data_IF_252147099575
#
_entry.id   IF_252147099575
#
_cell.length_a   1.000
_cell.length_b   1.000
_cell.length_c   1.000
_cell.angle_alpha   90.00
_cell.angle_beta   90.00
_cell.angle_gamma   90.00
#
_symmetry.space_group_name_H-M   'P 1'
#
loop_
_entity.id
_entity.type
_entity.pdbx_description
1 polymer ?
#
# COMPACT_ATOMS: atom_id res chain seq x y z
N UNK A 1 -12.22 18.93 -49.38
CA UNK A 1 -12.71 19.06 -48.35
C UNK A 1 -12.63 17.83 -46.90
N UNK A 2 -11.30 17.98 -46.96
CA UNK A 2 -10.49 17.47 -45.72
C UNK A 2 -11.24 17.62 -44.56
N UNK A 3 -12.20 17.12 -43.91
CA UNK A 3 -12.57 17.28 -42.58
C UNK A 3 -11.67 17.10 -41.46
N UNK A 4 -10.90 17.48 -40.63
CA UNK A 4 -10.24 17.54 -39.62
C UNK A 4 -11.26 17.34 -38.13
N UNK A 5 -11.21 16.08 -38.02
CA UNK A 5 -12.12 15.79 -36.11
C UNK A 5 -11.44 16.02 -35.41
N UNK A 6 -11.33 17.57 -34.81
CA UNK A 6 -10.63 17.72 -33.17
C UNK A 6 -11.26 16.43 -32.57
N UNK A 7 -10.64 15.23 -31.89
CA UNK A 7 -10.73 14.67 -30.99
C UNK A 7 -10.75 15.25 -29.70
N UNK A 8 -12.00 15.86 -28.82
CA UNK A 8 -11.96 15.65 -27.89
C UNK A 8 -11.03 14.97 -26.58
N UNK A 9 -10.97 15.67 -25.61
CA UNK A 9 -10.11 14.97 -24.51
C UNK A 9 -11.15 15.26 -24.12
N UNK A 10 -12.00 13.93 -23.48
CA UNK A 10 -12.66 13.85 -22.42
C UNK A 10 -12.33 14.20 -21.43
N UNK A 11 -12.77 15.33 -20.41
CA UNK A 11 -12.03 15.97 -19.31
C UNK A 11 -13.14 15.21 -18.12
N UNK A 12 -12.63 14.46 -17.52
CA UNK A 12 -13.19 13.65 -16.82
C UNK A 12 -12.95 14.80 -14.86
N UNK A 13 -13.97 14.00 -14.24
CA UNK A 13 -14.74 14.71 -13.36
C UNK A 13 -13.67 14.77 -12.02
N UNK A 14 -13.35 15.23 -11.15
CA UNK A 14 -12.49 15.22 -10.16
C UNK A 14 -13.64 14.41 -9.05
N UNK A 15 -13.02 13.32 -8.47
CA UNK A 15 -13.52 12.45 -7.30
C UNK A 15 -13.45 12.88 -5.86
N UNK A 16 -14.51 12.97 -4.90
CA UNK A 16 -13.69 13.10 -3.47
C UNK A 16 -13.29 11.98 -2.84
N UNK A 17 -12.14 11.39 -2.61
CA UNK A 17 -11.78 10.19 -1.63
C UNK A 17 -11.84 10.45 -0.15
N UNK A 18 -11.93 9.96 0.63
CA UNK A 18 -12.41 10.35 2.15
C UNK A 18 -11.74 9.02 2.74
N UNK A 19 -11.02 8.88 3.49
CA UNK A 19 -10.28 8.04 4.58
C UNK A 19 -10.88 8.48 5.35
N UNK A 20 -11.53 7.32 6.22
CA UNK A 20 -11.75 6.98 7.74
C UNK A 20 -10.82 5.80 8.50
N UNK A 21 -9.60 5.89 8.98
CA UNK A 21 -9.01 4.71 9.83
C UNK A 21 -8.63 5.26 11.30
N UNK A 22 -9.53 4.80 12.29
CA UNK A 22 -9.44 5.42 13.33
C UNK A 22 -9.71 4.26 14.53
N UNK A 23 -9.19 4.47 15.94
CA UNK A 23 -9.30 3.40 16.95
C UNK A 23 -11.29 2.94 16.99
N UNK A 24 -11.89 3.74 16.57
CA UNK A 24 -13.80 3.08 16.24
C UNK A 24 -14.03 2.26 15.09
N UNK A 25 -13.02 2.28 13.78
CA UNK A 25 -13.26 1.87 12.76
C UNK A 25 -12.05 0.65 12.28
N UNK A 26 -11.08 0.99 13.33
CA UNK A 26 -9.66 -0.10 12.57
C UNK A 26 -8.83 0.55 12.75
N UNK A 27 -7.53 0.95 13.33
CA UNK A 27 -6.17 1.84 13.46
C UNK A 27 -5.67 0.82 12.46
N UNK A 28 -4.85 1.35 11.56
CA UNK A 28 -3.30 1.02 11.11
C UNK A 28 -2.18 1.09 11.85
N UNK A 29 -1.17 -0.06 12.33
CA UNK A 29 -0.54 -0.17 13.86
C UNK A 29 0.81 -0.93 12.51
N UNK A 30 1.71 -0.73 13.65
CA UNK A 30 2.90 -1.31 13.24
C UNK A 30 2.68 -2.73 13.31
N UNK A 31 3.80 -2.86 13.50
CA UNK A 31 3.70 -5.06 13.47
C UNK A 31 3.86 -5.17 14.72
N UNK A 32 4.28 -4.47 15.98
CA UNK A 32 4.00 -4.72 17.09
C UNK A 32 2.32 -4.64 18.13
N UNK A 33 1.82 -3.75 17.18
CA UNK A 33 0.35 -4.02 17.15
C UNK A 33 0.08 -1.92 18.23
N UNK A 34 1.60 -1.18 17.37
CA UNK A 34 1.49 0.36 18.27
C UNK A 34 0.36 1.11 17.29
N UNK A 35 0.21 2.01 18.01
CA UNK A 35 -0.20 3.06 16.85
C UNK A 35 1.23 3.51 15.89
N UNK A 36 0.96 3.88 14.55
CA UNK A 36 1.90 4.75 13.74
C UNK A 36 2.33 5.72 14.29
N UNK A 37 3.52 6.45 14.27
CA UNK A 37 4.11 7.19 14.42
C UNK A 37 3.47 8.24 13.51
N UNK A 38 3.21 9.96 14.05
CA UNK A 38 2.82 10.90 13.36
C UNK A 38 3.36 11.25 11.75
N UNK A 39 2.97 11.85 11.02
CA UNK A 39 3.21 11.77 9.40
C UNK A 39 3.97 10.25 8.60
N UNK A 40 3.34 9.28 9.43
CA UNK A 40 3.08 7.95 8.58
C UNK A 40 2.41 8.40 7.58
N UNK A 41 2.65 7.57 5.57
CA UNK A 41 2.24 7.32 4.56
C UNK A 41 1.42 7.04 4.70
N UNK A 42 0.00 7.05 3.89
CA UNK A 42 -0.45 6.48 3.70
C UNK A 42 -0.79 7.08 1.55
N UNK A 43 -0.63 5.67 0.76
CA UNK A 43 -1.27 6.31 -0.69
C UNK A 43 -2.15 5.46 -1.02
N UNK A 44 -2.72 5.65 -1.83
CA UNK A 44 -3.88 6.01 -2.17
C UNK A 44 -4.04 5.36 -4.18
N UNK A 45 -4.44 4.01 -4.17
CA UNK A 45 -4.10 3.88 -5.80
C UNK A 45 -4.40 2.71 -6.58
N UNK A 46 -4.19 2.10 -7.39
CA UNK A 46 -4.30 1.08 -7.99
C UNK A 46 -2.91 0.44 -8.09
N UNK A 47 -2.91 -0.68 -7.90
CA UNK A 47 -1.66 -2.19 -8.15
C UNK A 47 -2.58 -2.79 -9.76
N UNK A 48 -1.33 -3.00 -10.22
CA UNK A 48 -1.37 -3.89 -11.44
C UNK A 48 -1.51 -5.20 -10.71
N UNK A 49 -2.63 -6.11 -10.46
CA UNK A 49 -2.32 -7.64 -10.30
C UNK A 49 -2.18 -8.36 -11.41
N UNK A 50 -1.72 -8.24 -12.40
CA UNK A 50 -1.63 -9.32 -13.30
C UNK A 50 -0.61 -10.59 -12.45
N UNK A 51 -1.11 -11.71 -12.60
CA UNK A 51 -0.35 -12.81 -12.33
C UNK A 51 1.15 -13.25 -12.69
N UNK A 52 1.25 -12.65 -14.02
CA UNK A 52 2.39 -12.97 -14.66
C UNK A 52 3.30 -11.32 -14.85
N UNK A 53 2.27 -10.40 -14.96
CA UNK A 53 3.34 -8.86 -15.30
C UNK A 53 3.36 -8.24 -13.88
N UNK A 54 2.23 -8.11 -13.12
CA UNK A 54 2.01 -7.43 -12.56
C UNK A 54 2.29 -7.92 -11.31
N UNK A 55 2.10 -7.34 -9.75
CA UNK A 55 2.08 -7.60 -8.55
C UNK A 55 2.24 -9.05 -8.03
N UNK A 56 1.13 -9.66 -8.56
CA UNK A 56 0.86 -11.08 -8.68
C UNK A 56 2.08 -11.95 -9.15
N UNK A 57 3.06 -11.67 -9.93
CA UNK A 57 4.21 -11.89 -10.56
C UNK A 57 5.06 -11.97 -9.01
N UNK A 58 5.11 -11.56 -8.32
CA UNK A 58 5.98 -11.29 -7.26
C UNK A 58 5.78 -12.18 -6.23
N UNK A 59 7.14 -12.98 -5.88
CA UNK A 59 7.52 -13.79 -4.38
C UNK A 59 6.91 -13.30 -3.54
N UNK A 60 6.03 -14.04 -1.92
CA UNK A 60 5.76 -13.56 -1.28
C UNK A 60 7.49 -12.98 -0.40
N UNK A 61 8.27 -13.14 -0.41
CA UNK A 61 9.55 -12.51 -0.23
C UNK A 61 9.93 -11.36 -0.59
N UNK A 62 9.81 -11.14 -2.28
CA UNK A 62 9.71 -9.97 -2.98
C UNK A 62 8.49 -9.05 -2.96
N UNK A 63 7.69 -9.61 -2.56
CA UNK A 63 6.72 -8.40 -2.06
C UNK A 63 6.57 -7.91 -0.76
N UNK A 64 7.75 -8.23 0.58
CA UNK A 64 8.18 -7.37 1.32
C UNK A 64 9.35 -6.20 0.80
N UNK A 65 10.03 -6.34 -0.45
CA UNK A 65 10.65 -4.87 -0.41
C UNK A 65 9.92 -3.99 -1.81
N UNK A 66 9.46 -2.97 -0.92
CA UNK A 66 9.09 -2.22 -1.23
C UNK A 66 8.96 -1.53 -2.85
N UNK A 67 10.63 -1.46 -2.71
CA UNK A 67 11.14 -1.25 -4.33
C UNK A 67 10.87 -1.86 -5.55
N UNK A 68 10.30 -3.24 -4.98
CA UNK A 68 10.09 -4.08 -6.34
C UNK A 68 8.52 -3.90 -6.42
N UNK A 69 7.96 -3.98 -5.34
CA UNK A 69 6.30 -3.05 -5.49
C UNK A 69 5.91 -1.51 -6.03
N UNK A 70 6.90 -0.86 -6.01
CA UNK A 70 6.56 0.35 -6.53
C UNK A 70 6.14 0.28 -7.83
N UNK A 71 7.06 -0.39 -9.07
CA UNK A 71 6.35 -0.07 -9.97
C UNK A 71 5.07 -0.07 -10.53
N UNK A 72 4.42 -1.23 -10.12
CA UNK A 72 3.15 -1.87 -9.76
C UNK A 72 2.16 -0.83 -9.78
N UNK A 73 2.52 0.46 -8.86
CA UNK A 73 1.74 0.97 -7.79
C UNK A 73 1.41 2.52 -8.75
N UNK A 74 -0.03 2.69 -8.91
CA UNK A 74 -0.18 4.24 -9.88
C UNK A 74 -1.32 4.99 -8.65
N UNK A 75 -0.61 5.61 -7.99
CA UNK A 75 -0.82 6.77 -7.09
C UNK A 75 -1.63 8.12 -7.62
N UNK A 76 -3.21 7.89 -6.96
CA UNK A 76 -4.13 9.28 -7.37
C UNK A 76 -3.60 10.39 -5.81
N UNK A 77 -3.69 9.70 -4.77
CA UNK A 77 -3.30 10.90 -3.46
C UNK A 77 -2.68 10.03 -2.27
N UNK A 78 -2.20 11.03 -1.67
CA UNK A 78 -1.44 10.49 -0.09
C UNK A 78 -2.31 11.19 0.67
N UNK A 79 -2.44 10.97 2.42
CA UNK A 79 -2.47 10.96 3.48
C UNK A 79 -1.72 11.03 4.34
N UNK A 80 -1.47 11.99 5.39
CA UNK A 80 -0.49 11.44 6.84
C UNK A 80 -1.46 11.11 7.91
N UNK A 81 -0.52 10.46 8.66
CA UNK A 81 -1.73 9.76 10.08
C UNK A 81 -1.17 10.78 10.78
N UNK A 82 -2.02 11.25 12.13
CA UNK A 82 -2.19 11.81 13.31
C UNK A 82 -2.15 10.84 14.02
N UNK A 83 -1.77 10.29 14.99
CA UNK A 83 -1.25 9.29 16.21
C UNK A 83 -1.85 8.30 16.21
N UNK A 84 -1.63 7.68 14.79
CA UNK A 84 -1.80 6.30 13.78
C UNK A 84 -3.22 6.57 13.33
N UNK A 85 -4.22 7.71 13.17
CA UNK A 85 -5.15 7.93 12.91
C UNK A 85 -5.12 8.60 11.07
N UNK A 86 -5.82 8.41 10.17
CA UNK A 86 -5.69 9.05 8.65
C UNK A 86 -7.44 9.29 8.64
N UNK A 87 -7.59 10.72 8.82
CA UNK A 87 -9.07 11.37 8.93
C UNK A 87 -9.20 11.95 8.06
N UNK A 88 -8.80 12.26 6.54
CA UNK A 88 -8.78 13.00 5.32
C UNK A 88 -10.09 13.02 4.16
N UNK A 89 -9.58 13.98 3.66
CA UNK A 89 -10.91 13.88 2.13
C UNK A 89 -9.86 14.90 1.09
N UNK A 90 -9.55 14.22 0.03
CA UNK A 90 -9.09 14.63 -1.20
C UNK A 90 -9.83 14.76 -2.39
N UNK A 91 -9.80 15.59 -3.31
CA UNK A 91 -10.28 15.88 -4.52
C UNK A 91 -9.18 15.48 -5.64
N UNK A 92 -8.68 14.05 -5.91
CA UNK A 92 -7.73 14.34 -7.06
C UNK A 92 -7.67 12.81 -7.88
N UNK A 93 -9.55 12.37 -8.55
CA UNK A 93 -8.99 11.30 -9.44
C UNK A 93 -9.43 11.88 -10.74
N UNK A 94 -8.81 11.10 -11.67
CA UNK A 94 -8.90 11.99 -13.52
C UNK A 94 -9.42 10.21 -13.52
N UNK A 95 -10.92 9.89 -14.12
CA UNK A 95 -11.68 9.31 -14.44
C UNK A 95 -10.84 8.29 -15.10
N UNK A 96 -9.77 7.88 -15.54
CA UNK A 96 -9.67 7.03 -16.74
C UNK A 96 -8.77 5.45 -16.39
N UNK A 97 -9.37 5.43 -14.83
CA UNK A 97 -9.65 3.62 -14.54
C UNK A 97 -11.10 3.41 -13.88
N UNK A 98 -12.30 4.14 -13.96
CA UNK A 98 -13.22 3.77 -13.29
C UNK A 98 -13.50 2.23 -13.28
N UNK A 99 -14.04 2.16 -11.93
CA UNK A 99 -13.99 0.57 -11.89
C UNK A 99 -13.01 -0.70 -11.12
N UNK A 100 -11.90 0.45 -11.81
CA UNK A 100 -10.77 -0.69 -10.70
C UNK A 100 -11.16 -0.86 -9.24
N UNK A 101 -10.27 -1.64 -8.95
CA UNK A 101 -9.63 -1.95 -7.20
C UNK A 101 -9.22 -0.94 -6.91
N UNK A 102 -9.50 0.12 -5.43
CA UNK A 102 -8.37 1.17 -5.47
C UNK A 102 -7.47 0.11 -4.11
N UNK A 103 -6.31 0.19 -3.96
CA UNK A 103 -5.51 0.01 -2.91
C UNK A 103 -5.26 0.96 -1.61
N UNK A 104 -5.02 0.93 -0.24
CA UNK A 104 -4.36 1.89 0.58
C UNK A 104 -3.06 0.96 0.30
N UNK A 105 -1.98 1.83 0.28
CA UNK A 105 -0.42 1.30 0.79
C UNK A 105 0.49 2.61 1.50
N UNK A 106 0.09 1.64 3.20
CA UNK A 106 1.19 2.68 4.36
C UNK A 106 2.40 2.23 4.56
N UNK A 107 2.93 3.27 5.23
CA UNK A 107 4.02 3.04 5.35
C UNK A 107 4.02 3.88 6.84
N UNK A 108 5.36 3.12 7.73
CA UNK A 108 5.28 3.69 8.98
C UNK A 108 6.40 5.24 9.14
N UNK A 109 6.73 5.39 7.85
CA UNK A 109 7.48 6.46 7.48
C UNK A 109 7.00 7.34 6.17
N UNK A 110 6.85 8.92 6.57
CA UNK A 110 6.98 10.15 5.41
C UNK A 110 7.50 9.62 3.74
N UNK A 111 8.48 8.67 3.53
CA UNK A 111 9.30 8.61 2.99
C UNK A 111 9.16 7.37 2.75
N UNK A 112 8.65 6.36 1.43
CA UNK A 112 8.49 4.75 1.12
C UNK A 112 10.20 4.18 1.13
N UNK A 113 10.81 5.05 1.02
CA UNK A 113 12.40 4.77 0.96
C UNK A 113 13.29 4.69 2.36
N UNK A 114 12.67 4.96 3.13
CA UNK A 114 13.10 5.00 4.44
C UNK A 114 11.95 4.12 6.00
N UNK A 115 10.58 3.41 4.86
CA UNK A 115 9.78 2.91 5.85
C UNK A 115 10.47 1.64 6.24
N UNK A 116 10.35 1.22 7.51
CA UNK A 116 10.88 -0.43 8.11
C UNK A 116 10.01 -1.23 8.34
N UNK A 117 8.41 -0.93 8.04
CA UNK A 117 7.33 -1.28 7.96
C UNK A 117 6.63 -1.02 6.48
N UNK A 118 6.05 -1.32 6.09
CA UNK A 118 4.58 -1.44 5.29
C UNK A 118 3.44 -2.42 5.11
N UNK A 119 2.22 -2.12 4.89
CA UNK A 119 1.23 -2.88 4.81
C UNK A 119 0.28 -2.26 2.92
N UNK A 120 -0.28 -3.54 2.30
CA UNK A 120 -1.46 -3.17 1.29
C UNK A 120 -2.82 -3.50 1.50
N UNK A 121 -3.83 -2.65 1.50
CA UNK A 121 -4.96 -2.91 2.32
C UNK A 121 -6.33 -2.81 0.87
N UNK A 122 -7.41 -3.55 0.88
CA UNK A 122 -8.22 -2.97 0.01
C UNK A 122 -9.35 -4.02 0.68
N UNK A 123 -10.56 -2.91 -0.13
CA UNK A 123 -12.13 -3.65 0.39
C UNK A 123 -12.80 -3.95 -0.98
N UNK A 124 -13.24 -5.30 -1.45
CA UNK A 124 -14.00 -5.49 -2.62
C UNK A 124 -15.71 -4.22 -2.58
N UNK A 125 -15.86 -3.79 -2.30
CA UNK A 125 -16.08 -2.02 -2.43
C UNK A 125 -15.75 -0.70 -2.98
N UNK A 126 -14.52 -0.85 -2.37
CA UNK A 126 -13.29 0.52 -3.31
C UNK A 126 -13.30 0.32 -4.49
N UNK A 127 -14.06 0.58 -5.09
CA UNK A 127 -13.67 0.78 -6.47
C UNK A 127 -13.86 2.10 -7.10
N UNK A 128 -12.87 2.54 -8.11
CA UNK A 128 -12.74 3.75 -8.70
C UNK A 128 -14.41 4.45 -9.41
N UNK A 129 -14.55 5.56 -8.55
CA UNK A 129 -16.37 5.79 -8.87
C UNK A 129 -16.26 6.76 -10.66
N UNK A 130 -17.48 6.64 -10.99
CA UNK A 130 -17.32 7.27 -12.29
C UNK A 130 -17.08 8.87 -11.48
N UNK A 131 -17.02 9.66 -13.12
CA UNK A 131 -16.85 11.62 -12.55
C UNK A 131 -17.41 11.36 -11.87
N UNK A 132 -17.14 12.54 -11.01
CA UNK A 132 -17.72 13.62 -10.25
C UNK A 132 -18.66 12.69 -8.82
N UNK A 133 -17.99 11.59 -8.76
CA UNK A 133 -18.58 10.37 -7.56
C UNK A 133 -17.52 10.98 -6.63
N UNK A 134 -18.08 10.25 -4.83
CA UNK A 134 -17.24 9.77 -3.81
C UNK A 134 -16.85 8.76 -3.84
N UNK A 135 -16.03 8.55 -3.30
CA UNK A 135 -15.32 7.58 -2.87
C UNK A 135 -14.84 6.93 -1.25
N UNK A 136 -15.94 6.71 -0.51
CA UNK A 136 -15.16 6.78 1.29
C UNK A 136 -14.51 5.18 1.47
N UNK A 137 -13.61 5.13 1.73
CA UNK A 137 -12.84 3.85 2.52
C UNK A 137 -12.60 4.01 4.03
N UNK A 138 -13.29 3.50 4.85
CA UNK A 138 -13.25 2.90 6.33
C UNK A 138 -13.04 1.85 6.77
N UNK A 139 -12.16 2.37 7.55
CA UNK A 139 -10.68 0.56 7.65
C UNK A 139 -11.51 -0.23 7.72
N UNK A 140 -12.82 -0.54 8.59
CA UNK A 140 -13.97 -1.25 8.94
C UNK A 140 -14.29 -1.85 7.58
N UNK A 141 -14.24 -1.50 6.59
CA UNK A 141 -14.48 -2.30 5.34
C UNK A 141 -13.56 -3.08 4.22
N UNK A 142 -12.33 -2.89 4.95
CA UNK A 142 -10.92 -3.86 4.54
C UNK A 142 -11.67 -5.02 4.34
N UNK A 143 -11.56 -6.51 3.35
CA UNK A 143 -11.65 -7.03 3.64
C UNK A 143 -10.37 -8.16 2.56
N UNK A 144 -9.20 -7.58 2.17
CA UNK A 144 -8.41 -7.83 1.42
C UNK A 144 -7.47 -7.65 1.97
N UNK A 145 -6.44 -8.55 2.43
CA UNK A 145 -4.91 -8.26 2.75
C UNK A 145 -4.04 -8.62 1.79
N UNK A 146 -2.98 -7.76 1.15
CA UNK A 146 -1.93 -7.96 0.34
C UNK A 146 -0.90 -8.45 0.91
N UNK A 147 -0.20 -7.66 1.62
CA UNK A 147 0.92 -7.17 2.92
C UNK A 147 0.46 -6.67 3.72
N UNK A 148 1.09 -7.72 4.95
CA UNK A 148 0.67 -6.87 6.42
C UNK A 148 -0.40 -8.20 7.30
N UNK A 149 -1.49 -7.72 7.89
CA UNK A 149 -1.86 -8.57 8.65
C UNK A 149 -3.11 -7.81 9.11
N UNK A 150 -4.03 -8.60 10.38
CA UNK A 150 -4.89 -8.55 10.87
C UNK A 150 -4.57 -8.86 12.60
N UNK A 151 -4.81 -7.45 13.36
CA UNK A 151 -4.96 -8.20 14.67
C UNK A 151 -6.29 -9.11 15.33
N UNK A 152 -7.40 -9.09 14.51
CA UNK A 152 -8.13 -9.98 14.79
C UNK A 152 -9.11 -9.66 16.13
N UNK A 153 -9.44 -8.20 16.51
CA UNK A 153 -9.47 -7.63 17.07
C UNK A 153 -11.10 -7.09 16.47
N UNK A 154 -11.71 -6.24 17.53
CA UNK A 154 -13.42 -5.35 17.33
C UNK A 154 -12.87 -3.70 17.59
N UNK A 155 -12.88 -3.32 17.19
CA UNK A 155 -12.73 -3.16 15.50
C UNK A 155 -11.80 -3.26 14.94
N UNK A 156 -11.43 -4.08 14.04
CA UNK A 156 -9.94 -5.03 13.47
C UNK A 156 -9.35 -4.08 13.27
N UNK A 157 -7.91 -4.07 13.53
CA UNK A 157 -6.86 -3.37 13.73
C UNK A 157 -5.91 -4.05 12.68
N UNK A 158 -5.30 -2.86 11.38
CA UNK A 158 -4.70 -3.62 10.16
C UNK A 158 -3.00 -3.58 10.60
N UNK A 159 -2.19 -4.80 10.52
CA UNK A 159 -0.87 -4.78 11.24
C UNK A 159 0.24 -4.75 9.48
N UNK A 160 1.08 -3.77 10.05
CA UNK A 160 2.33 -3.61 8.77
C UNK A 160 3.17 -5.00 8.70
N UNK A 161 3.88 -5.08 7.93
CA UNK A 161 4.54 -6.17 8.09
C UNK A 161 6.54 -5.40 7.78
N UNK A 162 7.22 -5.91 8.54
CA UNK A 162 8.57 -5.21 8.56
C UNK A 162 8.86 -5.33 7.08
N UNK A 163 9.69 -4.74 6.42
CA UNK A 163 10.91 -4.61 5.34
C UNK A 163 12.15 -5.05 5.69
N UNK A 164 12.70 -6.38 4.79
CA UNK A 164 14.04 -6.44 5.61
C UNK A 164 14.82 -5.45 4.81
N UNK A 165 15.97 -4.97 5.77
CA UNK A 165 16.64 -4.10 5.42
C UNK A 165 17.79 -4.71 4.52
N UNK A 166 18.55 -3.53 3.71
CA UNK A 166 19.65 -4.15 3.48
C UNK A 166 20.44 -5.05 3.79
N UNK A 167 20.94 -4.80 5.14
CA UNK A 167 21.57 -5.45 6.13
C UNK A 167 21.28 -6.60 6.19
N UNK A 168 20.05 -6.96 6.76
CA UNK A 168 19.38 -8.24 7.04
C UNK A 168 20.28 -9.43 5.77
N UNK A 169 20.10 -8.94 4.39
CA UNK A 169 20.46 -9.71 3.53
C UNK A 169 22.30 -10.27 3.86
N UNK A 170 22.39 -9.09 3.94
CA UNK A 170 24.31 -9.26 4.40
C UNK A 170 24.95 -9.81 5.54
N UNK A 171 23.81 -9.54 6.41
CA UNK A 171 23.92 -10.62 7.87
C UNK A 171 23.86 -11.69 7.34
N UNK A 172 22.96 -12.86 6.90
CA UNK A 172 22.60 -14.32 6.32
C UNK A 172 23.65 -14.14 5.54
N UNK A 173 24.26 -13.85 4.39
CA UNK A 173 25.16 -14.06 3.66
C UNK A 173 26.44 -14.36 4.73
N UNK A 174 26.38 -13.63 5.22
CA UNK A 174 27.86 -13.53 6.62
C UNK A 174 28.18 -14.60 7.23
N UNK A 175 27.05 -14.96 8.31
CA UNK A 175 26.25 -16.27 9.01
C UNK A 175 26.58 -17.59 8.48
N UNK A 176 26.18 -17.66 7.03
CA UNK A 176 26.33 -18.64 6.24
C UNK A 176 27.57 -18.90 5.73
N UNK A 177 28.64 -18.29 5.37
CA UNK A 177 29.79 -17.59 5.56
C UNK A 177 30.36 -18.53 6.53
N UNK A 178 30.14 -17.87 7.64
CA UNK A 178 31.37 -18.15 8.75
C UNK A 178 30.53 -19.54 9.26
N UNK A 179 29.45 -19.91 8.84
CA UNK A 179 29.38 -21.74 9.04
C UNK A 179 29.96 -22.45 8.20
N UNK A 180 30.26 -22.00 6.80
CA UNK A 180 31.10 -22.57 6.01
C UNK A 180 32.75 -22.66 6.23
N UNK A 181 33.09 -21.55 7.00
CA UNK A 181 34.80 -21.40 7.38
C UNK A 181 34.57 -22.18 8.84
N UNK A 182 33.60 -22.37 9.49
CA UNK A 182 33.90 -23.23 10.65
C UNK A 182 33.71 -24.78 10.09
N UNK A 183 32.96 -25.09 9.40
CA UNK A 183 32.88 -26.42 8.81
C UNK A 183 34.14 -26.98 8.28
N UNK A 184 34.70 -25.76 7.47
CA UNK A 184 35.87 -26.57 6.76
C UNK A 184 37.02 -26.82 7.81
N UNK A 185 37.23 -25.66 9.01
CA UNK A 185 37.98 -25.95 10.25
C UNK A 185 37.84 -27.11 10.83
N UNK A 186 36.95 -28.10 10.85
CA UNK A 186 36.55 -29.43 11.51
C UNK A 186 36.41 -30.37 10.70
N UNK A 187 36.64 -30.60 9.30
CA UNK A 187 37.20 -31.58 8.84
C UNK A 187 39.18 -31.04 8.29
#
# INVERSE_FOLDING_TARGET
MTSLCLGGVASYGAVTVQIISNAATGQVQDSTGTALPDGSLMRVGFFDLDPITGLGSLSASQLLDSSLVEPFFTEFTTFTSASGNFLENDNTLDATNVGDQVYLWVFNSPLPATASEYGIFSSSTWNSPADTGSLNMVSSAINETVVGSTDGSAPTNFLLTAVPEPAHYAALVGLIGLGVVIWRRRR
#
